data_IF_199705184087
#
_entry.id   IF_199705184087
#
_cell.length_a   1.000
_cell.length_b   1.000
_cell.length_c   1.000
_cell.angle_alpha   90.00
_cell.angle_beta   90.00
_cell.angle_gamma   90.00
#
_symmetry.space_group_name_H-M   'P 1'
#
loop_
_entity.id
_entity.type
_entity.pdbx_description
1 polymer ?
#
# COMPACT_ATOMS: atom_id res chain seq x y z
N UNK A 1 2.71 -84.60 17.00
CA UNK A 1 2.08 -83.92 16.00
C UNK A 1 1.61 -82.66 16.42
N UNK A 2 1.53 -82.10 17.91
CA UNK A 2 1.42 -80.88 18.38
C UNK A 2 2.41 -79.96 18.14
N UNK A 3 3.67 -79.70 18.34
CA UNK A 3 4.49 -78.89 17.95
C UNK A 3 5.09 -78.81 16.64
N UNK A 4 4.83 -79.00 15.63
CA UNK A 4 4.59 -78.41 14.23
C UNK A 4 3.30 -77.31 13.87
N UNK A 5 2.72 -77.79 13.91
CA UNK A 5 1.82 -76.55 13.57
C UNK A 5 1.85 -75.29 14.01
N UNK A 6 2.29 -75.23 15.72
CA UNK A 6 2.26 -73.62 16.03
C UNK A 6 3.37 -73.02 15.62
N UNK A 7 4.76 -73.92 15.02
CA UNK A 7 5.98 -72.87 13.83
C UNK A 7 5.05 -72.44 13.02
N UNK A 8 3.92 -72.93 12.00
CA UNK A 8 3.89 -72.47 11.02
C UNK A 8 2.61 -71.83 10.58
N UNK A 9 1.88 -71.72 11.97
CA UNK A 9 1.17 -70.37 12.12
C UNK A 9 1.80 -69.34 12.20
N UNK A 10 2.48 -68.87 13.42
CA UNK A 10 3.72 -68.28 13.62
C UNK A 10 4.34 -67.73 12.44
N UNK A 11 4.52 -68.31 11.56
CA UNK A 11 5.72 -67.72 10.05
C UNK A 11 4.23 -67.05 9.06
N UNK A 12 3.29 -67.67 9.55
CA UNK A 12 2.38 -66.89 8.23
C UNK A 12 1.96 -65.73 8.73
N UNK A 13 1.73 -65.29 10.24
CA UNK A 13 1.02 -64.07 11.18
C UNK A 13 2.55 -63.15 10.99
N UNK A 14 3.61 -63.63 10.68
CA UNK A 14 4.60 -62.54 10.17
C UNK A 14 5.08 -62.36 9.27
N UNK A 15 4.44 -63.24 8.01
CA UNK A 15 4.66 -62.81 6.66
C UNK A 15 3.49 -61.98 6.54
N UNK A 16 2.33 -62.39 7.25
CA UNK A 16 1.37 -61.38 6.67
C UNK A 16 1.17 -59.66 7.36
N UNK A 17 2.37 -59.49 8.39
CA UNK A 17 2.08 -58.40 9.44
C UNK A 17 3.21 -57.73 8.36
N UNK A 18 4.44 -57.86 7.66
CA UNK A 18 5.51 -57.83 6.78
C UNK A 18 4.98 -57.12 5.81
N UNK A 19 4.08 -58.26 5.08
CA UNK A 19 3.13 -57.52 3.76
C UNK A 19 2.21 -56.46 4.12
N UNK A 20 1.43 -56.45 5.13
CA UNK A 20 0.45 -55.54 5.52
C UNK A 20 1.51 -53.90 5.75
N UNK A 21 2.82 -54.23 6.60
CA UNK A 21 3.74 -53.36 6.77
C UNK A 21 4.44 -52.30 5.15
N UNK A 22 4.65 -53.39 4.39
CA UNK A 22 5.21 -52.97 3.04
C UNK A 22 4.38 -51.69 2.24
N UNK A 23 2.36 -52.81 2.40
CA UNK A 23 1.99 -52.24 1.70
C UNK A 23 1.35 -50.66 1.99
N UNK A 24 1.28 -50.16 3.61
CA UNK A 24 0.84 -49.50 4.21
C UNK A 24 2.43 -48.42 4.12
N UNK A 25 3.51 -48.47 4.10
CA UNK A 25 4.63 -47.88 3.53
C UNK A 25 4.63 -47.34 1.82
N UNK A 26 4.33 -48.51 1.17
CA UNK A 26 4.17 -47.91 -0.45
C UNK A 26 2.68 -46.86 -0.64
N UNK A 27 1.95 -46.81 0.41
CA UNK A 27 0.52 -45.77 0.58
C UNK A 27 0.80 -44.69 0.76
N UNK A 28 2.41 -44.19 2.01
CA UNK A 28 2.59 -43.18 2.61
C UNK A 28 3.50 -42.48 1.25
N UNK A 29 3.91 -43.46 0.62
CA UNK A 29 5.04 -42.74 0.02
C UNK A 29 4.72 -42.30 -1.73
N UNK A 30 3.36 -42.41 -2.11
CA UNK A 30 2.30 -41.99 -2.81
C UNK A 30 2.23 -40.50 -2.98
N UNK A 31 1.99 -39.98 -1.88
CA UNK A 31 1.84 -38.34 -1.70
C UNK A 31 2.98 -37.77 -1.99
N UNK A 32 3.47 -38.49 -2.98
CA UNK A 32 4.31 -37.25 -3.83
C UNK A 32 3.07 -36.05 -4.49
N UNK A 33 3.10 -34.93 -3.65
CA UNK A 33 2.60 -33.69 -3.89
C UNK A 33 2.38 -33.82 -5.35
N UNK A 34 1.91 -33.47 -6.47
CA UNK A 34 2.01 -33.15 -7.76
C UNK A 34 2.41 -31.99 -7.44
N UNK A 35 3.17 -31.49 -8.13
CA UNK A 35 3.31 -29.78 -8.31
C UNK A 35 2.64 -28.88 -9.04
N UNK A 36 2.16 -28.45 -7.97
CA UNK A 36 1.58 -27.34 -7.99
C UNK A 36 1.24 -26.83 -9.41
N UNK A 37 0.12 -26.92 -10.44
CA UNK A 37 0.27 -25.98 -11.56
C UNK A 37 0.59 -24.64 -11.75
N UNK A 38 1.02 -24.62 -12.68
CA UNK A 38 1.44 -22.77 -12.70
C UNK A 38 0.34 -22.37 -12.82
N UNK A 39 0.38 -21.09 -11.96
CA UNK A 39 -0.70 -20.08 -12.10
C UNK A 39 -1.27 -19.56 -13.57
N UNK A 40 -2.40 -19.30 -13.77
CA UNK A 40 -3.14 -18.67 -14.88
C UNK A 40 -3.55 -17.43 -14.60
N UNK A 41 -2.27 -16.59 -14.71
CA UNK A 41 -2.14 -15.54 -14.85
C UNK A 41 -3.51 -14.48 -15.69
N UNK A 42 -4.65 -15.28 -16.84
CA UNK A 42 -4.90 -14.62 -17.55
C UNK A 42 -6.50 -14.98 -17.15
N UNK A 43 -6.39 -15.94 -16.53
CA UNK A 43 -7.72 -16.37 -15.79
C UNK A 43 -8.34 -15.22 -15.03
N UNK A 44 -9.63 -14.57 -15.30
CA UNK A 44 -10.18 -13.88 -14.86
C UNK A 44 -10.04 -12.53 -14.16
N UNK A 45 -8.97 -11.74 -15.34
CA UNK A 45 -8.38 -10.26 -15.57
C UNK A 45 -9.84 -10.06 -15.41
N UNK A 46 -9.71 -8.12 -15.16
CA UNK A 46 -10.59 -7.70 -15.62
C UNK A 46 -10.38 -6.62 -16.80
N UNK A 47 -11.33 -6.23 -17.37
CA UNK A 47 -11.77 -5.69 -18.55
C UNK A 47 -10.76 -3.81 -18.70
N UNK A 48 -10.55 -4.07 -17.49
CA UNK A 48 -9.38 -2.75 -17.03
C UNK A 48 -7.63 -3.25 -17.36
N UNK A 49 -7.30 -4.45 -17.36
CA UNK A 49 -6.38 -5.03 -17.38
C UNK A 49 -5.27 -4.32 -18.38
N UNK A 50 -4.31 -4.01 -17.53
CA UNK A 50 -3.11 -3.69 -18.77
C UNK A 50 -2.93 -4.40 -19.29
N UNK A 51 -1.94 -3.96 -21.15
CA UNK A 51 -1.55 -5.29 -22.09
C UNK A 51 -0.06 -5.88 -21.57
N UNK A 52 0.18 -6.91 -21.57
CA UNK A 52 1.02 -7.62 -20.87
C UNK A 52 2.17 -8.70 -22.21
N UNK A 53 3.51 -8.21 -21.07
CA UNK A 53 4.39 -8.97 -22.14
C UNK A 53 5.23 -10.02 -21.53
N UNK A 54 5.79 -10.95 -22.10
CA UNK A 54 6.80 -11.91 -21.61
C UNK A 54 7.59 -12.05 -21.62
N UNK A 55 8.84 -12.21 -20.84
CA UNK A 55 10.48 -12.57 -21.12
C UNK A 55 10.87 -13.56 -21.26
N UNK A 56 11.98 -13.41 -21.35
CA UNK A 56 13.17 -14.71 -21.67
C UNK A 56 13.06 -15.77 -20.82
N UNK A 57 12.89 -15.32 -19.40
CA UNK A 57 12.36 -16.58 -18.49
C UNK A 57 10.83 -16.78 -17.96
N UNK A 58 9.92 -16.25 -18.86
CA UNK A 58 8.36 -16.72 -18.65
C UNK A 58 7.85 -15.73 -17.76
N UNK A 59 8.70 -14.78 -17.42
CA UNK A 59 7.92 -13.41 -16.68
C UNK A 59 7.02 -12.94 -17.38
N UNK A 60 5.42 -12.79 -16.84
CA UNK A 60 4.65 -11.92 -17.16
C UNK A 60 4.61 -10.38 -16.61
N UNK A 61 4.79 -9.41 -17.66
CA UNK A 61 4.99 -8.07 -17.58
C UNK A 61 3.79 -7.45 -17.82
N UNK A 62 3.35 -6.88 -17.06
CA UNK A 62 2.08 -5.38 -16.94
C UNK A 62 2.50 -4.04 -18.00
N UNK A 63 2.12 -4.17 -18.92
CA UNK A 63 2.84 -2.35 -19.79
C UNK A 63 1.70 -1.14 -19.14
N UNK A 64 2.33 -0.57 -18.14
CA UNK A 64 1.29 0.66 -17.52
C UNK A 64 1.57 2.06 -18.25
N UNK A 65 0.95 2.72 -18.51
CA UNK A 65 0.36 4.10 -19.52
C UNK A 65 1.43 5.42 -18.13
N UNK A 66 1.96 6.30 -18.85
CA UNK A 66 2.22 7.05 -17.73
C UNK A 66 1.05 8.04 -16.94
N UNK A 67 1.46 8.09 -15.77
CA UNK A 67 0.35 9.20 -15.49
C UNK A 67 0.37 9.41 -13.97
N UNK A 68 -0.63 10.53 -13.21
CA UNK A 68 -0.64 11.36 -12.32
C UNK A 68 -1.71 10.28 -11.55
N UNK A 69 -1.11 10.35 -9.89
CA UNK A 69 -1.76 9.96 -8.65
C UNK A 69 -1.59 10.53 -7.21
N UNK A 70 -2.51 10.44 -6.23
CA UNK A 70 -2.13 10.54 -4.91
C UNK A 70 -1.09 9.73 -4.23
N UNK A 71 -0.02 9.89 -4.59
CA UNK A 71 0.63 9.17 -3.39
C UNK A 71 0.96 9.19 -1.88
N UNK A 72 0.92 8.32 -1.35
CA UNK A 72 1.11 8.17 0.21
C UNK A 72 -0.69 8.29 1.15
N UNK A 73 -0.56 8.79 2.12
CA UNK A 73 -2.21 8.16 2.94
C UNK A 73 -2.81 9.52 3.15
N UNK A 74 -4.07 9.88 2.72
CA UNK A 74 -4.62 11.00 2.96
C UNK A 74 -4.80 11.75 4.63
N UNK A 75 -4.82 12.87 4.68
CA UNK A 75 -5.06 13.41 5.81
C UNK A 75 -5.85 14.04 5.98
N UNK A 76 -6.33 14.52 7.19
CA UNK A 76 -7.51 15.10 7.38
C UNK A 76 -7.28 16.83 5.95
N UNK A 77 -8.15 16.98 5.38
CA UNK A 77 -8.59 17.81 4.26
C UNK A 77 -9.42 18.47 4.69
N UNK A 78 -9.96 19.73 4.81
CA UNK A 78 -11.52 20.11 5.32
C UNK A 78 -11.31 21.30 3.94
N UNK A 79 -12.12 20.83 3.18
CA UNK A 79 -12.28 21.94 1.77
C UNK A 79 -13.12 22.58 2.03
N UNK A 80 -13.33 24.15 2.08
CA UNK A 80 -14.09 25.15 1.67
C UNK A 80 -14.81 25.02 0.75
N UNK A 81 -16.18 24.65 0.11
CA UNK A 81 -16.44 24.35 -1.12
C UNK A 81 -17.33 25.91 -1.24
N UNK A 82 -17.64 26.51 -0.46
CA UNK A 82 -18.85 27.70 -1.02
C UNK A 82 -18.01 28.95 -0.26
N UNK A 83 -18.70 30.26 -0.81
CA UNK A 83 -18.11 31.72 -0.08
C UNK A 83 -19.11 31.87 1.21
N UNK A 84 -18.57 33.31 1.55
CA UNK A 84 -19.05 33.61 2.64
C UNK A 84 -21.01 33.76 2.71
N UNK A 85 -20.97 34.51 1.94
CA UNK A 85 -22.43 34.38 1.39
C UNK A 85 -23.72 33.37 1.89
N UNK A 86 -22.79 32.20 1.78
CA UNK A 86 -23.20 30.86 2.30
C UNK A 86 -23.09 30.65 3.85
N UNK A 87 -22.28 31.03 4.44
CA UNK A 87 -22.04 31.06 6.17
C UNK A 87 -22.80 31.82 6.51
N UNK A 88 -22.71 31.35 7.83
CA UNK A 88 -23.55 32.48 9.05
C UNK A 88 -23.25 32.47 10.17
N UNK A 89 -23.09 33.88 10.61
CA UNK A 89 -22.67 34.24 12.27
C UNK A 89 -23.38 32.76 12.71
N UNK A 90 -22.68 32.89 14.00
CA UNK A 90 -22.57 31.55 15.51
C UNK A 90 -22.84 30.21 15.03
N UNK A 91 -22.29 29.83 13.81
CA UNK A 91 -21.95 28.78 13.50
C UNK A 91 -20.60 27.99 14.49
N UNK A 92 -20.54 26.57 14.63
CA UNK A 92 -19.54 26.28 15.31
C UNK A 92 -18.85 25.28 14.68
N UNK A 93 -17.53 24.95 14.49
CA UNK A 93 -17.07 23.75 14.26
C UNK A 93 -16.06 23.59 15.58
N UNK A 94 -15.41 21.99 15.68
CA UNK A 94 -14.60 21.91 16.24
C UNK A 94 -13.26 20.70 15.63
N UNK A 95 -12.20 20.93 16.57
CA UNK A 95 -10.96 20.29 16.26
C UNK A 95 -10.70 19.78 17.81
N UNK A 96 -10.58 18.63 17.29
CA UNK A 96 -9.81 17.49 18.40
C UNK A 96 -8.23 16.97 17.94
N UNK A 97 -7.13 17.01 19.11
CA UNK A 97 -6.63 16.36 19.10
C UNK A 97 -6.00 15.27 19.98
N UNK A 98 -5.19 14.03 19.25
CA UNK A 98 -5.03 13.00 19.40
C UNK A 98 -4.58 12.89 20.92
N UNK A 99 -4.22 13.78 21.49
CA UNK A 99 -4.01 14.04 23.30
C UNK A 99 -4.92 14.20 23.95
N UNK A 100 -6.49 14.62 23.39
CA UNK A 100 -7.49 14.67 23.88
C UNK A 100 -8.01 15.95 24.09
N UNK A 101 -7.16 16.92 23.66
CA UNK A 101 -7.77 18.26 23.38
C UNK A 101 -8.71 18.86 22.51
N UNK A 102 -9.92 19.71 23.06
CA UNK A 102 -10.93 20.18 21.58
C UNK A 102 -11.00 21.79 21.83
N UNK A 103 -10.98 22.06 20.95
CA UNK A 103 -11.12 23.61 20.76
C UNK A 103 -12.38 23.94 19.70
N UNK A 104 -13.18 24.81 20.30
CA UNK A 104 -14.26 25.15 19.59
C UNK A 104 -13.89 26.34 18.86
N UNK A 105 -14.38 26.44 17.70
CA UNK A 105 -14.53 27.78 16.49
C UNK A 105 -15.91 28.01 16.55
N UNK A 106 -16.11 29.33 16.19
CA UNK A 106 -16.87 30.19 16.16
C UNK A 106 -16.98 31.32 14.65
N UNK A 107 -17.77 31.11 13.95
CA UNK A 107 -18.17 31.69 12.50
C UNK A 107 -18.51 32.94 12.72
N UNK A 108 -17.71 33.82 12.39
CA UNK A 108 -18.49 35.58 12.29
C UNK A 108 -18.37 36.20 11.02
N UNK A 109 -19.53 36.41 10.59
CA UNK A 109 -19.78 37.80 9.90
C UNK A 109 -19.51 38.85 9.80
N UNK A 110 -18.58 39.33 9.42
CA UNK A 110 -17.86 40.76 9.60
C UNK A 110 -19.13 41.65 9.32
N UNK A 111 -19.95 41.41 8.15
CA UNK A 111 -21.13 42.14 8.38
C UNK A 111 -22.41 42.41 8.59
N UNK A 112 -22.80 41.16 9.48
CA UNK A 112 -23.62 41.19 10.41
C UNK A 112 -23.53 40.78 12.17
N UNK A 113 -22.32 40.71 12.02
CA UNK A 113 -22.09 40.61 13.75
C UNK A 113 -22.66 41.73 14.80
N UNK A 114 -23.26 40.94 15.48
CA UNK A 114 -23.80 42.13 16.51
C UNK A 114 -23.26 41.78 18.23
N UNK A 115 -22.58 40.63 17.97
CA UNK A 115 -22.20 40.35 20.02
C UNK A 115 -20.70 39.89 19.63
N UNK A 116 -19.66 40.14 20.17
CA UNK A 116 -18.41 39.42 20.52
C UNK A 116 -19.02 37.54 20.36
N UNK A 117 -17.84 37.00 19.69
CA UNK A 117 -17.50 35.56 19.93
C UNK A 117 -17.31 34.89 20.88
N UNK A 118 -17.94 33.51 21.53
CA UNK A 118 -17.58 32.88 22.29
C UNK A 118 -16.65 31.91 22.72
N UNK A 119 -16.13 31.78 21.22
CA UNK A 119 -15.24 31.20 21.18
C UNK A 119 -14.11 31.62 19.81
N UNK A 120 -12.80 31.30 19.85
CA UNK A 120 -11.85 31.46 18.78
C UNK A 120 -12.79 32.23 17.58
N UNK A 121 -12.60 33.13 16.83
CA UNK A 121 -13.16 33.33 15.84
C UNK A 121 -12.77 33.44 14.49
N UNK A 122 -13.32 32.69 13.55
CA UNK A 122 -13.19 32.63 11.95
C UNK A 122 -13.95 33.98 11.36
N UNK A 123 -13.27 34.70 10.95
CA UNK A 123 -13.98 36.01 10.47
C UNK A 123 -14.27 35.70 9.06
N UNK A 124 -15.40 35.88 8.33
CA UNK A 124 -15.80 35.82 7.09
C UNK A 124 -16.46 37.51 6.91
N UNK A 125 -16.80 37.59 5.69
CA UNK A 125 -17.60 38.65 5.06
C UNK A 125 -18.73 37.93 4.09
N UNK A 126 -20.23 38.09 4.63
CA UNK A 126 -21.63 37.64 3.46
C UNK A 126 -21.02 38.64 2.64
N UNK A 127 -20.77 39.69 2.22
CA UNK A 127 -20.63 40.36 0.85
C UNK A 127 -22.03 41.60 1.23
N UNK A 128 -22.90 41.91 2.59
CA UNK A 128 -23.95 42.40 2.88
C UNK A 128 -23.66 43.42 2.56
N UNK A 129 -22.53 44.34 3.43
CA UNK A 129 -21.79 45.54 3.23
C UNK A 129 -20.86 45.58 2.46
N UNK A 130 -20.47 45.37 1.70
CA UNK A 130 -18.74 45.19 1.19
C UNK A 130 -18.95 45.02 -0.28
N UNK A 131 -20.65 43.97 -0.61
CA UNK A 131 -21.09 43.91 -2.03
C UNK A 131 -19.79 42.81 -2.46
N UNK A 132 -18.69 42.23 -1.58
CA UNK A 132 -17.67 41.21 -1.95
C UNK A 132 -17.74 40.11 -0.44
N UNK A 133 -18.40 39.19 -0.39
CA UNK A 133 -18.00 37.85 0.09
C UNK A 133 -17.25 37.43 -0.03
N UNK A 134 -16.61 36.91 1.24
CA UNK A 134 -15.41 35.99 1.00
C UNK A 134 -15.14 34.82 0.13
N UNK A 135 -14.29 34.27 -0.21
CA UNK A 135 -13.95 33.36 -1.10
C UNK A 135 -14.04 32.33 -0.66
N UNK A 136 -14.17 30.95 -0.87
CA UNK A 136 -13.47 29.95 -0.54
C UNK A 136 -12.17 29.42 0.04
N UNK A 137 -11.21 30.17 -0.54
CA UNK A 137 -9.91 29.95 -0.02
C UNK A 137 -9.66 31.44 1.24
N UNK A 138 -10.50 32.26 0.75
CA UNK A 138 -10.19 33.31 2.27
C UNK A 138 -10.90 32.52 3.38
N UNK A 139 -11.97 31.80 3.37
CA UNK A 139 -12.58 31.18 4.69
C UNK A 139 -11.80 29.82 5.04
N UNK A 140 -10.75 29.70 3.82
CA UNK A 140 -10.01 28.06 4.64
C UNK A 140 -8.56 28.80 4.99
N UNK A 141 -8.08 29.89 4.67
CA UNK A 141 -6.73 30.67 5.53
C UNK A 141 -7.06 31.24 6.59
N UNK A 142 -8.51 32.26 6.94
CA UNK A 142 -9.07 32.31 7.96
C UNK A 142 -9.19 31.35 9.51
N UNK A 143 -9.68 30.25 9.18
CA UNK A 143 -9.48 28.86 9.96
C UNK A 143 -8.43 28.28 9.46
N UNK A 144 -7.69 28.27 9.17
CA UNK A 144 -6.43 28.04 9.29
C UNK A 144 -5.30 28.75 10.42
N UNK A 145 -6.04 30.11 10.14
CA UNK A 145 -4.74 30.85 10.75
C UNK A 145 -5.63 30.87 12.06
N UNK A 146 -7.20 30.76 12.50
CA UNK A 146 -7.58 30.44 13.78
C UNK A 146 -6.49 29.37 14.51
N UNK A 147 -7.31 28.24 13.78
CA UNK A 147 -6.27 26.90 14.43
C UNK A 147 -4.90 26.73 14.46
N UNK A 148 -4.00 27.35 13.89
CA UNK A 148 -2.86 27.57 14.25
C UNK A 148 -2.45 28.39 15.73
N UNK A 149 -3.21 29.34 15.34
CA UNK A 149 -3.16 30.50 16.90
C UNK A 149 -3.40 29.51 17.89
N UNK A 150 -4.00 28.76 18.09
CA UNK A 150 -4.54 28.13 19.41
C UNK A 150 -3.27 26.73 19.32
N UNK A 151 -2.57 26.14 18.12
CA UNK A 151 -1.47 25.64 18.36
C UNK A 151 -0.46 25.98 18.87
N UNK A 152 -0.21 27.74 18.40
CA UNK A 152 0.72 28.04 19.17
C UNK A 152 0.32 28.67 20.85
N UNK A 153 -0.57 28.98 20.99
CA UNK A 153 -1.20 28.99 22.59
C UNK A 153 -1.18 27.44 23.48
N UNK A 154 -0.56 26.22 22.53
CA UNK A 154 -0.68 25.23 23.66
C UNK A 154 -1.88 24.64 23.33
N UNK A 155 -2.78 25.24 22.70
CA UNK A 155 -4.12 24.18 23.19
C UNK A 155 -4.32 23.50 22.37
N UNK A 156 -3.79 23.15 21.56
CA UNK A 156 -3.85 22.22 20.59
C UNK A 156 -2.83 21.72 19.91
N UNK A 157 -2.37 20.59 19.83
CA UNK A 157 -1.13 19.87 18.95
C UNK A 157 -1.08 19.53 17.31
N UNK A 158 -1.95 20.58 16.47
CA UNK A 158 -2.21 20.01 14.75
C UNK A 158 -1.69 21.81 14.05
N UNK A 159 -0.92 21.46 13.58
CA UNK A 159 -0.53 22.52 12.34
C UNK A 159 -1.53 22.43 11.42
N UNK A 160 -1.55 23.25 10.54
CA UNK A 160 -3.11 23.31 9.56
C UNK A 160 -2.16 24.28 8.06
N UNK A 161 -2.01 23.80 6.90
CA UNK A 161 -1.84 24.58 6.00
C UNK A 161 -2.91 24.68 4.79
N UNK A 162 -3.08 25.68 4.10
CA UNK A 162 -4.05 25.64 2.92
C UNK A 162 -3.30 25.85 1.64
N UNK A 163 -3.89 24.92 0.76
CA UNK A 163 -3.37 24.83 -0.55
C UNK A 163 -5.28 25.25 -1.32
N UNK A 164 -4.85 26.16 -1.67
CA UNK A 164 -6.50 27.00 -2.69
C UNK A 164 -7.36 27.13 -1.54
N UNK A 165 -8.62 26.09 -1.59
CA UNK A 165 -10.00 25.99 -0.92
C UNK A 165 -9.79 24.52 0.26
N UNK A 166 -8.36 24.05 0.14
CA UNK A 166 -8.47 23.28 1.36
C UNK A 166 -7.52 23.67 1.77
N UNK A 167 -8.12 22.86 3.61
CA UNK A 167 -6.77 22.58 4.83
C UNK A 167 -6.29 21.87 4.86
N UNK A 168 -5.14 21.69 5.55
CA UNK A 168 -4.26 20.29 5.42
C UNK A 168 -3.76 20.35 6.96
N UNK A 169 -4.13 18.93 7.45
CA UNK A 169 -3.63 19.30 8.62
C UNK A 169 -2.99 18.00 9.32
N UNK A 170 -1.64 18.63 9.69
CA UNK A 170 -0.20 18.01 10.00
C UNK A 170 -0.38 17.88 11.81
N UNK A 171 -0.07 16.71 12.01
CA UNK A 171 -0.02 16.40 13.38
C UNK A 171 -1.41 15.50 13.82
N UNK A 172 -1.26 14.80 15.08
CA UNK A 172 -2.27 13.80 15.51
C UNK A 172 -3.50 14.41 16.09
N UNK A 173 -4.54 14.36 15.37
CA UNK A 173 -5.95 14.65 15.17
C UNK A 173 -6.87 14.31 15.14
N UNK A 174 -7.63 14.28 15.44
CA UNK A 174 -9.22 13.57 15.01
C UNK A 174 -9.73 15.30 14.90
N UNK A 175 -10.32 15.20 13.57
CA UNK A 175 -11.53 16.52 12.99
C UNK A 175 -12.78 16.01 13.60
N UNK A 176 -13.35 15.89 14.68
CA UNK A 176 -14.98 15.66 14.77
C UNK A 176 -15.26 17.21 14.60
N UNK A 177 -16.27 17.39 13.34
CA UNK A 177 -17.00 18.28 13.02
C UNK A 177 -18.38 18.37 13.99
N UNK A 178 -18.26 18.50 14.99
CA UNK A 178 -19.77 19.15 15.94
C UNK A 178 -20.74 20.01 15.29
N UNK A 179 -21.69 19.55 14.72
CA UNK A 179 -22.69 20.22 13.60
C UNK A 179 -22.07 21.21 12.97
N UNK A 180 -21.28 21.28 11.93
CA UNK A 180 -21.39 22.06 10.57
C UNK A 180 -22.80 21.13 10.08
N UNK A 181 -23.45 21.69 9.66
CA UNK A 181 -25.15 20.54 9.65
C UNK A 181 -24.14 19.77 8.41
N UNK A 182 -24.29 18.32 8.13
CA UNK A 182 -23.51 18.06 6.83
C UNK A 182 -24.92 17.68 5.97
N UNK A 183 -26.43 18.36 7.26
CA UNK A 183 -27.56 18.16 6.41
C UNK A 183 -27.39 19.09 4.78
N UNK A 184 -27.38 18.10 3.43
CA UNK A 184 -27.43 18.47 2.47
C UNK A 184 -26.76 20.26 1.37
N UNK A 185 -25.67 20.56 2.32
CA UNK A 185 -25.34 21.42 2.21
C UNK A 185 -23.80 21.61 2.03
N UNK A 186 -23.11 20.97 0.88
CA UNK A 186 -21.94 20.53 1.07
C UNK A 186 -21.01 22.18 0.69
N UNK A 187 -21.38 22.74 1.66
CA UNK A 187 -20.11 24.04 2.43
C UNK A 187 -18.82 24.16 2.63
N UNK A 188 -18.60 22.65 3.57
CA UNK A 188 -17.33 22.28 3.93
C UNK A 188 -17.23 20.20 3.30
N UNK A 189 -16.21 20.01 2.85
CA UNK A 189 -16.53 18.74 2.56
C UNK A 189 -15.28 18.00 3.97
N UNK A 190 -15.70 17.34 4.27
CA UNK A 190 -14.20 16.74 4.93
C UNK A 190 -14.34 15.26 4.44
N UNK A 191 -12.81 14.89 4.51
CA UNK A 191 -11.98 13.87 3.85
C UNK A 191 -11.72 13.41 5.57
N UNK A 192 -12.11 12.26 5.71
CA UNK A 192 -11.68 11.39 6.64
C UNK A 192 -10.06 11.14 6.63
N UNK A 193 -9.20 11.00 7.18
CA UNK A 193 -7.63 9.82 6.88
C UNK A 193 -7.83 8.62 7.20
N UNK A 194 -6.97 8.25 6.75
CA UNK A 194 -6.81 6.66 6.94
C UNK A 194 -6.49 6.76 8.17
N UNK A 195 -7.40 6.02 8.99
CA UNK A 195 -7.11 6.23 10.84
C UNK A 195 -5.75 5.13 10.90
N UNK A 196 -5.52 4.27 9.95
CA UNK A 196 -4.35 3.56 10.34
C UNK A 196 -2.72 3.61 9.73
N UNK A 197 -3.20 5.03 8.45
CA UNK A 197 -1.65 5.89 8.00
C UNK A 197 -0.75 6.49 9.42
N UNK A 198 0.17 5.51 9.29
CA UNK A 198 1.45 6.35 9.95
C UNK A 198 1.64 7.81 9.78
N UNK A 199 2.60 8.15 10.07
CA UNK A 199 3.02 9.54 9.82
C UNK A 199 3.77 10.20 8.24
N UNK A 200 4.72 8.76 8.47
CA UNK A 200 5.82 8.97 7.92
C UNK A 200 4.97 8.42 6.02
N UNK A 201 3.24 8.10 6.14
CA UNK A 201 2.96 8.01 5.07
C UNK A 201 2.33 9.19 4.47
N UNK A 202 2.29 10.23 5.46
CA UNK A 202 1.61 11.55 5.10
C UNK A 202 2.78 12.83 4.63
N UNK A 203 2.39 14.02 4.36
CA UNK A 203 1.29 13.80 3.55
C UNK A 203 1.20 13.38 2.23
N UNK A 204 -0.28 13.00 2.06
CA UNK A 204 -0.66 13.15 0.59
C UNK A 204 -0.27 13.71 -0.19
N UNK A 205 0.04 13.40 -1.33
CA UNK A 205 1.05 14.36 -2.37
C UNK A 205 0.64 13.96 -4.03
N UNK A 206 0.93 14.71 -4.86
CA UNK A 206 0.65 14.64 -6.09
C UNK A 206 1.99 13.65 -6.45
N UNK A 207 1.56 13.36 -7.31
CA UNK A 207 2.96 12.20 -7.79
C UNK A 207 2.88 11.79 -9.33
N UNK A 208 3.46 11.96 -10.59
CA UNK A 208 3.75 11.88 -11.85
C UNK A 208 4.60 10.84 -12.19
N UNK A 209 4.00 9.53 -12.93
CA UNK A 209 5.35 8.52 -13.80
C UNK A 209 5.00 9.38 -15.06
N UNK A 210 6.11 8.92 -15.41
CA UNK A 210 6.09 9.87 -16.76
C UNK A 210 6.40 9.41 -17.87
N UNK A 211 7.02 8.03 -17.54
CA UNK A 211 7.31 6.94 -18.39
C UNK A 211 6.50 5.96 -18.67
N UNK A 212 6.19 5.11 -19.19
CA UNK A 212 5.51 3.77 -19.67
C UNK A 212 6.07 3.14 -18.31
N UNK A 213 5.43 2.38 -17.41
CA UNK A 213 6.12 1.63 -16.08
C UNK A 213 5.81 0.03 -16.79
N UNK A 214 6.77 -0.59 -17.10
CA UNK A 214 6.69 -2.11 -17.41
C UNK A 214 7.20 -3.42 -16.31
N UNK A 215 6.28 -3.42 -15.64
CA UNK A 215 6.22 -4.57 -14.30
C UNK A 215 5.82 -5.82 -13.76
N UNK A 216 6.55 -6.64 -13.56
CA UNK A 216 6.14 -7.84 -12.87
C UNK A 216 4.75 -7.86 -12.78
N UNK A 217 3.90 -8.92 -13.62
CA UNK A 217 2.65 -9.13 -12.76
C UNK A 217 2.14 -9.63 -11.77
N UNK A 218 3.16 -10.38 -11.10
CA UNK A 218 3.72 -10.89 -9.77
C UNK A 218 4.49 -10.54 -9.06
N UNK A 219 5.29 -11.04 -8.20
CA UNK A 219 6.01 -10.83 -7.60
C UNK A 219 6.90 -12.31 -8.33
N UNK A 220 8.39 -11.84 -8.17
CA UNK A 220 9.48 -12.81 -8.94
C UNK A 220 9.44 -14.28 -8.15
N UNK A 221 9.38 -15.41 -9.07
CA UNK A 221 9.25 -17.10 -8.13
C UNK A 221 10.35 -17.43 -7.93
N UNK A 222 10.46 -18.39 -7.08
CA UNK A 222 11.49 -19.39 -6.54
C UNK A 222 12.06 -19.82 -8.07
N UNK A 223 10.92 -20.48 -8.57
CA UNK A 223 11.37 -20.90 -9.95
C UNK A 223 12.41 -19.91 -11.25
N UNK A 224 11.94 -18.27 -11.38
CA UNK A 224 12.57 -17.32 -12.03
C UNK A 224 13.64 -17.00 -11.36
N UNK A 225 13.67 -16.94 -9.97
CA UNK A 225 15.02 -16.68 -9.33
C UNK A 225 16.38 -17.86 -9.50
N UNK A 226 16.00 -18.87 -8.93
CA UNK A 226 16.40 -20.43 -9.59
C UNK A 226 17.72 -19.78 -10.96
N UNK A 227 16.14 -19.75 -12.28
CA UNK A 227 17.25 -19.27 -13.43
C UNK A 227 18.49 -18.75 -13.52
N UNK A 228 18.38 -17.67 -12.87
CA UNK A 228 19.01 -16.48 -12.89
C UNK A 228 20.26 -16.62 -11.55
N UNK A 229 19.56 -16.93 -10.59
CA UNK A 229 20.59 -17.09 -9.37
C UNK A 229 21.51 -18.84 -8.97
N UNK A 230 20.70 -19.64 -9.63
CA UNK A 230 21.09 -21.01 -9.60
C UNK A 230 20.23 -21.65 -8.38
N UNK A 231 20.48 -20.73 -7.27
CA UNK A 231 19.53 -21.66 -6.11
C UNK A 231 18.66 -20.77 -4.78
N UNK A 232 18.15 -20.73 -4.36
CA UNK A 232 17.10 -19.70 -3.21
C UNK A 232 17.60 -20.28 -1.67
N UNK A 233 17.48 -19.61 -0.86
CA UNK A 233 16.76 -19.79 0.36
C UNK A 233 15.72 -19.53 1.12
N UNK A 234 14.54 -19.54 0.23
CA UNK A 234 13.42 -19.45 0.72
C UNK A 234 13.20 -20.83 2.08
N UNK A 235 12.82 -20.38 2.33
CA UNK A 235 12.20 -20.98 4.17
C UNK A 235 10.99 -22.49 3.60
N UNK A 236 10.21 -21.92 2.31
CA UNK A 236 9.31 -23.05 2.07
C UNK A 236 9.73 -22.75 0.53
N UNK A 237 9.45 -24.37 -0.41
CA UNK A 237 10.30 -24.31 -1.19
C UNK A 237 8.86 -24.79 -2.31
N UNK A 238 9.08 -24.14 -3.74
CA UNK A 238 8.04 -24.38 -4.74
C UNK A 238 8.29 -23.83 -5.60
N UNK A 239 7.87 -24.19 -6.82
CA UNK A 239 8.62 -23.50 -8.55
C UNK A 239 7.79 -22.20 -8.94
N UNK A 240 6.15 -21.77 -8.13
CA UNK A 240 5.70 -20.58 -8.37
C UNK A 240 5.24 -20.29 -6.66
N UNK A 241 6.00 -20.26 -5.51
CA UNK A 241 5.94 -19.82 -4.41
C UNK A 241 7.29 -18.18 -5.18
N UNK A 242 6.81 -16.80 -4.19
CA UNK A 242 7.67 -15.66 -4.67
C UNK A 242 9.16 -16.69 -3.64
N UNK A 243 10.02 -15.60 -4.50
CA UNK A 243 11.04 -15.61 -3.85
C UNK A 243 11.33 -15.24 -2.73
N UNK A 244 12.00 -15.66 -1.56
CA UNK A 244 12.07 -15.24 -0.20
C UNK A 244 13.67 -15.06 0.25
N UNK A 245 13.63 -14.78 1.53
CA UNK A 245 14.94 -14.68 2.73
C UNK A 245 16.06 -14.16 1.66
N UNK A 246 16.01 -13.21 1.30
CA UNK A 246 17.00 -12.20 0.18
C UNK A 246 17.23 -10.99 1.02
N UNK A 247 18.08 -10.59 0.20
CA UNK A 247 18.28 -8.76 0.57
C UNK A 247 18.51 -7.73 -0.18
N UNK A 248 18.29 -6.83 -0.26
CA UNK A 248 18.06 -5.55 -1.14
C UNK A 248 19.18 -5.66 -2.40
N UNK A 249 20.65 -6.56 -1.74
CA UNK A 249 21.47 -6.25 -2.51
C UNK A 249 21.64 -7.56 -3.35
N UNK A 250 20.67 -8.43 -3.28
CA UNK A 250 20.56 -9.71 -3.94
C UNK A 250 19.33 -9.62 -4.77
N UNK A 251 18.33 -8.68 -4.45
CA UNK A 251 17.42 -8.38 -5.14
C UNK A 251 18.25 -8.03 -6.64
N UNK A 252 18.66 -6.37 -6.51
CA UNK A 252 19.37 -6.01 -7.53
C UNK A 252 20.35 -6.79 -8.49
N UNK A 253 21.37 -7.57 -7.41
CA UNK A 253 21.83 -8.68 -8.33
C UNK A 253 21.04 -9.34 -9.15
N UNK A 254 20.01 -10.14 -8.88
CA UNK A 254 19.39 -10.54 -9.95
C UNK A 254 18.65 -9.85 -10.99
N UNK A 255 17.98 -8.71 -10.44
CA UNK A 255 17.82 -7.65 -12.14
C UNK A 255 18.90 -7.23 -12.92
N UNK A 256 20.34 -7.03 -12.52
CA UNK A 256 21.72 -7.33 -13.21
C UNK A 256 21.86 -8.18 -13.92
N UNK A 257 21.67 -9.46 -13.21
CA UNK A 257 21.91 -10.88 -14.22
C UNK A 257 20.75 -11.02 -15.29
N UNK A 258 19.39 -10.83 -14.64
CA UNK A 258 18.42 -10.83 -15.80
C UNK A 258 18.65 -10.16 -16.98
N UNK A 259 19.13 -8.63 -16.70
CA UNK A 259 19.84 -7.97 -17.99
C UNK A 259 20.63 -7.95 -18.52
N UNK A 260 21.43 -8.95 -18.34
CA UNK A 260 22.80 -9.40 -18.96
C UNK A 260 22.19 -10.78 -19.54
N UNK A 261 21.07 -11.35 -19.59
CA UNK A 261 20.81 -12.24 -20.64
C UNK A 261 20.57 -11.84 -21.77
N UNK A 262 21.38 -12.76 -22.52
CA UNK A 262 21.53 -12.52 -24.59
C UNK A 262 20.17 -12.04 -24.83
N UNK A 263 19.37 -12.80 -24.70
CA UNK A 263 17.96 -12.52 -25.21
C UNK A 263 17.34 -11.01 -24.74
N UNK A 264 17.81 -10.96 -23.46
CA UNK A 264 16.64 -9.82 -23.04
C UNK A 264 17.95 -8.52 -23.65
N UNK A 265 19.05 -8.70 -23.80
CA UNK A 265 20.01 -7.72 -24.63
C UNK A 265 20.03 -7.35 -25.65
N UNK A 266 19.15 -8.71 -26.58
CA UNK A 266 18.62 -8.71 -28.06
C UNK A 266 17.38 -7.71 -28.05
N UNK A 267 16.46 -8.43 -27.22
CA UNK A 267 15.59 -7.49 -26.94
C UNK A 267 15.02 -6.10 -26.40
N UNK A 268 16.41 -5.47 -26.31
CA UNK A 268 16.66 -3.91 -25.59
C UNK A 268 16.26 -3.96 -24.05
N UNK A 269 16.21 -4.68 -23.19
CA UNK A 269 15.64 -5.07 -22.06
C UNK A 269 16.93 -4.49 -21.11
N UNK A 270 16.21 -4.10 -19.49
CA UNK A 270 17.30 -3.62 -19.07
C UNK A 270 15.54 -4.15 -17.73
N UNK A 271 16.72 -4.43 -16.39
CA UNK A 271 15.50 -4.87 -15.19
C UNK A 271 16.35 -3.85 -14.61
N UNK A 272 15.29 -3.47 -13.39
CA UNK A 272 15.67 -2.94 -11.82
C UNK A 272 14.54 -3.07 -11.13
N UNK A 273 14.80 -2.88 -10.20
CA UNK A 273 13.57 -2.49 -8.56
C UNK A 273 12.92 -2.11 -8.78
N UNK A 274 11.38 -1.40 -8.61
CA UNK A 274 10.53 -0.45 -8.83
C UNK A 274 11.20 0.80 -7.84
N UNK A 275 10.68 1.85 -8.24
CA UNK A 275 10.93 2.99 -6.68
C UNK A 275 9.50 2.89 -6.47
N UNK A 276 10.04 3.39 -5.21
CA UNK A 276 8.56 3.39 -4.47
C UNK A 276 7.30 4.15 -4.89
N UNK A 277 7.51 5.48 -5.44
CA UNK A 277 6.31 5.96 -6.32
C UNK A 277 5.84 4.74 -7.33
N UNK A 278 6.54 4.32 -8.29
CA UNK A 278 6.43 3.40 -9.13
C UNK A 278 5.38 2.26 -8.83
N UNK A 279 5.61 1.64 -7.72
CA UNK A 279 5.44 0.70 -6.61
C UNK A 279 3.54 0.83 -6.46
N UNK A 280 3.69 2.29 -5.42
CA UNK A 280 2.26 2.63 -5.31
C UNK A 280 1.41 2.78 -6.44
N UNK A 281 1.81 3.58 -7.57
CA UNK A 281 1.13 3.77 -8.78
C UNK A 281 0.66 2.70 -9.09
N UNK A 282 1.31 1.37 -9.44
CA UNK A 282 0.94 -0.09 -9.72
C UNK A 282 -0.19 -0.47 -9.05
N UNK A 283 0.24 -0.16 -7.55
CA UNK A 283 -0.70 -0.69 -6.66
C UNK A 283 -1.97 -0.09 -6.57
N UNK A 284 -2.36 0.94 -6.78
CA UNK A 284 -3.35 1.79 -6.29
C UNK A 284 -4.43 1.31 -7.90
N UNK A 285 -3.86 1.25 -9.48
CA UNK A 285 -4.27 1.22 -10.16
C UNK A 285 -5.69 2.63 -10.27
N UNK A 286 -5.17 3.24 -10.27
CA UNK A 286 -5.72 4.73 -10.48
C UNK A 286 -6.97 4.77 -9.24
N UNK A 287 -6.74 4.16 -8.26
CA UNK A 287 -7.71 4.42 -6.62
C UNK A 287 -6.73 5.66 -5.84
N UNK A 288 -7.89 5.82 -5.34
CA UNK A 288 -7.17 6.93 -4.00
C UNK A 288 -7.54 6.29 -2.74
N UNK A 289 -8.13 5.25 -2.56
CA UNK A 289 -8.39 4.11 -1.32
C UNK A 289 -7.38 3.61 -0.93
N UNK A 290 -7.28 3.04 0.25
CA UNK A 290 -6.33 2.50 1.05
C UNK A 290 -5.82 1.19 0.35
N UNK A 291 -7.09 0.94 -0.21
CA UNK A 291 -7.00 -0.50 -1.18
C UNK A 291 -7.25 -0.70 -2.44
N UNK A 292 -6.72 -0.74 -3.52
CA UNK A 292 -7.42 -0.61 -4.56
C UNK A 292 -8.97 -1.00 -4.94
N UNK A 293 -9.42 -2.21 -4.16
CA UNK A 293 -10.89 -2.55 -4.62
C UNK A 293 -11.60 -1.39 -2.71
N UNK A 294 -11.14 -0.25 -1.90
CA UNK A 294 -11.94 0.48 -1.44
C UNK A 294 -11.12 0.74 -0.32
N UNK A 295 -12.09 1.00 0.79
CA UNK A 295 -11.68 1.53 1.81
C UNK A 295 -11.24 0.71 3.13
N UNK A 296 -12.19 -0.13 3.43
CA UNK A 296 -12.41 -1.46 4.08
C UNK A 296 -11.04 -2.29 4.16
N UNK A 297 -10.80 -2.90 4.73
CA UNK A 297 -9.92 -4.66 4.86
C UNK A 297 -10.66 -5.54 5.16
N UNK A 298 -11.70 -5.70 4.69
CA UNK A 298 -13.02 -6.56 4.84
C UNK A 298 -12.43 -7.58 3.48
N UNK A 299 -12.38 -7.07 2.60
CA UNK A 299 -12.04 -7.57 1.53
C UNK A 299 -10.66 -7.83 1.44
N UNK A 300 -9.91 -8.12 2.02
CA UNK A 300 -8.43 -8.15 1.96
C UNK A 300 -8.02 -9.96 1.57
N UNK A 301 -8.75 -10.87 2.28
CA UNK A 301 -8.67 -12.03 2.02
C UNK A 301 -9.04 -12.37 0.55
N UNK A 302 -9.41 -11.86 -0.44
CA UNK A 302 -9.55 -11.88 -1.50
C UNK A 302 -8.44 -11.44 -2.85
N UNK A 303 -7.61 -10.53 -2.27
CA UNK A 303 -6.61 -9.90 -2.72
C UNK A 303 -5.57 -10.12 -2.46
N UNK A 304 -5.07 -10.57 -0.71
CA UNK A 304 -3.87 -10.73 -1.09
C UNK A 304 -3.45 -11.53 0.39
N UNK A 305 -2.46 -12.00 0.87
CA UNK A 305 -2.15 -13.30 1.28
C UNK A 305 -1.45 -12.48 2.75
N UNK A 306 -2.08 -12.77 4.05
CA UNK A 306 -1.94 -11.83 5.04
C UNK A 306 -1.72 -12.70 6.31
N UNK A 307 -1.43 -11.99 7.40
CA UNK A 307 -1.95 -12.85 9.06
C UNK A 307 -3.23 -13.04 8.99
N UNK A 308 -4.42 -12.58 8.57
CA UNK A 308 -5.55 -12.78 9.06
C UNK A 308 -6.50 -14.27 7.93
N UNK A 309 -5.40 -14.35 7.14
CA UNK A 309 -5.82 -16.06 6.27
C UNK A 309 -4.52 -17.07 6.00
N UNK A 310 -3.45 -16.89 6.16
CA UNK A 310 -2.33 -17.68 5.97
C UNK A 310 -1.11 -17.37 7.20
N UNK A 311 -0.24 -18.58 7.22
CA UNK A 311 0.68 -18.61 8.17
C UNK A 311 2.68 -18.59 7.17
N UNK A 312 1.82 -18.73 6.19
CA UNK A 312 3.40 -19.13 5.34
C UNK A 312 2.59 -18.05 4.04
N UNK A 313 4.42 -17.92 2.98
CA UNK A 313 4.00 -17.45 1.66
C UNK A 313 3.08 -18.67 0.91
N UNK A 314 2.50 -17.98 -0.25
CA UNK A 314 1.41 -19.22 -1.00
C UNK A 314 1.98 -18.63 -2.59
N UNK A 315 1.72 -19.60 -3.30
CA UNK A 315 2.11 -19.25 -5.04
C UNK A 315 1.24 -17.51 -5.37
N UNK A 316 2.04 -17.00 -5.94
CA UNK A 316 1.58 -16.06 -6.40
C UNK A 316 0.51 -16.09 -7.87
N UNK A 317 -0.14 -14.99 -7.85
CA UNK A 317 -1.46 -14.50 -8.25
C UNK A 317 -2.52 -15.74 -8.12
N UNK A 318 -2.65 -16.57 -6.70
CA UNK A 318 -3.39 -17.30 -5.86
C UNK A 318 -4.59 -16.21 -5.96
N UNK A 319 -4.76 -15.09 -5.76
CA UNK A 319 -5.91 -14.01 -5.33
C UNK A 319 -6.23 -13.40 -6.47
N UNK A 320 -7.02 -12.17 -6.21
CA UNK A 320 -7.61 -11.55 -6.83
C UNK A 320 -6.88 -10.60 -7.13
N UNK A 321 -6.07 -10.07 -8.82
CA UNK A 321 -5.57 -9.07 -9.22
C UNK A 321 -6.19 -7.04 -8.94
N UNK A 322 -5.23 -6.48 -9.25
CA UNK A 322 -6.25 -5.40 -9.03
C UNK A 322 -6.17 -4.44 -9.94
N UNK A 323 -7.13 -3.78 -10.64
CA UNK A 323 -7.60 -2.98 -11.71
C UNK A 323 -6.62 -3.20 -13.09
N UNK A 324 -5.68 -3.31 -13.05
CA UNK A 324 -4.67 -3.05 -13.96
C UNK A 324 -3.58 -4.76 -14.02
N UNK A 325 -4.53 -5.63 -13.30
CA UNK A 325 -4.24 -7.20 -13.76
C UNK A 325 -2.78 -7.53 -12.90
N UNK A 326 -2.20 -6.41 -12.05
CA UNK A 326 -1.19 -6.65 -10.78
C UNK A 326 -2.11 -7.45 -9.80
N UNK A 327 -1.03 -9.10 -9.55
CA UNK A 327 -1.03 -9.73 -8.54
C UNK A 327 -0.27 -8.96 -7.32
N UNK A 328 -0.99 -10.00 -5.96
CA UNK A 328 -0.31 -9.97 -5.01
C UNK A 328 0.57 -8.46 -4.15
N UNK A 329 -0.28 -7.70 -4.76
CA UNK A 329 -0.04 -6.16 -4.36
C UNK A 329 -0.19 -6.20 -2.85
N UNK A 330 -0.34 -6.85 -2.09
CA UNK A 330 -1.05 -6.79 -1.03
C UNK A 330 -0.78 -8.10 -0.03
N UNK A 331 0.35 -8.28 0.84
CA UNK A 331 0.78 -9.38 1.62
C UNK A 331 1.61 -10.18 0.74
N UNK A 332 1.48 -11.51 0.89
CA UNK A 332 2.75 -12.49 0.16
C UNK A 332 4.42 -11.98 1.30
N UNK A 333 4.87 -11.74 0.36
CA UNK A 333 6.19 -10.94 0.71
C UNK A 333 6.06 -9.40 0.56
N UNK A 334 6.76 -8.72 1.35
CA UNK A 334 7.07 -7.48 1.44
C UNK A 334 8.07 -7.18 0.29
N UNK A 335 8.05 -6.23 -1.00
CA UNK A 335 8.39 -5.78 -1.57
C UNK A 335 9.53 -4.62 -1.85
N UNK A 336 10.82 -5.00 -2.10
CA UNK A 336 12.23 -4.42 -2.18
C UNK A 336 11.84 -3.04 -3.26
N UNK A 337 12.10 -2.11 -3.02
CA UNK A 337 12.02 -0.66 -4.03
C UNK A 337 13.29 -0.31 -3.79
N UNK A 338 13.61 0.60 -5.10
CA UNK A 338 15.02 1.39 -5.04
C UNK A 338 15.44 2.53 -4.06
N UNK A 339 14.41 2.86 -3.66
CA UNK A 339 14.48 3.68 -2.66
C UNK A 339 14.96 3.93 -1.21
N UNK A 340 15.61 4.82 -1.03
CA UNK A 340 16.12 4.96 0.30
C UNK A 340 14.90 5.56 1.07
N UNK A 341 14.71 4.73 2.67
CA UNK A 341 14.10 5.33 3.42
C UNK A 341 14.05 6.58 4.33
N UNK A 342 13.08 7.09 3.97
CA UNK A 342 13.45 8.60 5.14
C UNK A 342 11.83 8.86 5.93
N UNK A 343 11.80 8.73 7.15
CA UNK A 343 10.15 9.16 7.77
C UNK A 343 9.52 10.09 7.16
N UNK A 344 10.43 10.97 6.86
CA UNK A 344 10.18 12.42 6.74
C UNK A 344 10.22 13.11 4.94
N UNK A 345 10.47 11.74 4.44
CA UNK A 345 10.57 12.10 3.04
C UNK A 345 9.34 13.06 2.53
N UNK A 346 7.79 12.60 3.14
CA UNK A 346 7.26 12.94 2.40
C UNK A 346 6.43 14.54 2.83
N UNK A 347 7.10 15.13 3.88
CA UNK A 347 7.09 16.20 4.57
C UNK A 347 7.41 17.04 3.87
N UNK A 348 8.47 16.81 2.94
CA UNK A 348 9.83 18.07 2.14
C UNK A 348 9.01 17.68 0.65
N UNK A 349 8.18 16.82 0.72
CA UNK A 349 8.31 16.16 -1.42
C UNK A 349 7.49 17.44 -1.88
N UNK A 350 8.33 17.73 -2.95
CA UNK A 350 7.58 19.02 -3.75
C UNK A 350 6.36 17.40 -5.15
N UNK A 351 5.39 17.90 -5.53
CA UNK A 351 4.84 17.34 -6.20
C UNK A 351 5.52 17.17 -7.52
N UNK A 352 6.36 15.76 -7.46
CA UNK A 352 7.30 15.73 -8.23
C UNK A 352 7.04 14.54 -9.43
N UNK A 353 7.93 15.07 -10.68
CA UNK A 353 7.80 14.00 -11.74
C UNK A 353 9.32 12.60 -11.17
N UNK A 354 8.69 11.10 -11.35
CA UNK A 354 9.06 10.40 -10.85
C UNK A 354 10.55 10.11 -9.72
N UNK A 355 10.07 11.10 -8.12
CA UNK A 355 10.61 11.10 -7.18
C UNK A 355 11.37 9.99 -7.09
N UNK A 356 12.79 10.27 -7.01
CA UNK A 356 14.15 9.75 -6.57
C UNK A 356 14.47 9.06 -4.98
N UNK A 357 13.46 9.28 -4.18
CA UNK A 357 13.52 9.22 -2.86
C UNK A 357 14.64 9.90 -2.19
N UNK A 358 14.97 9.65 -0.67
CA UNK A 358 16.48 9.98 -0.18
C UNK A 358 17.86 9.69 -0.88
N UNK A 359 18.34 10.69 -0.86
CA UNK A 359 19.62 10.42 -1.16
C UNK A 359 20.96 9.22 -0.06
N UNK A 360 20.37 9.59 0.94
CA UNK A 360 21.07 9.09 1.82
C UNK A 360 20.01 8.40 2.61
N UNK A 361 20.44 7.75 3.71
CA UNK A 361 19.63 6.79 4.81
C UNK A 361 19.96 5.29 5.12
N UNK A 362 19.86 4.84 6.13
CA UNK A 362 20.30 3.34 6.20
C UNK A 362 19.43 2.26 5.93
N UNK A 363 18.31 2.45 5.59
CA UNK A 363 17.49 1.26 5.70
C UNK A 363 16.70 1.67 3.53
N UNK A 364 16.18 0.66 3.11
CA UNK A 364 15.68 0.77 1.90
C UNK A 364 14.00 0.04 2.42
N UNK A 365 13.54 1.12 1.45
CA UNK A 365 11.33 0.76 1.59
C UNK A 365 11.44 -0.43 0.77
N UNK A 366 10.68 -0.93 1.75
CA UNK A 366 9.94 -2.04 1.55
C UNK A 366 8.17 -1.87 1.85
N UNK A 367 7.34 -2.70 0.41
CA UNK A 367 6.22 -1.85 -0.12
C UNK A 367 5.39 -3.61 0.09
N UNK A 368 4.06 -3.02 0.18
CA UNK A 368 2.66 -4.52 -0.04
C UNK A 368 2.28 -5.17 1.12
N UNK A 369 3.08 -5.19 2.36
CA UNK A 369 3.30 -5.98 3.50
C UNK A 369 3.77 -7.39 3.43
N UNK A 370 3.28 -8.27 4.11
CA UNK A 370 3.81 -9.45 3.43
C UNK A 370 2.63 -10.48 4.49
N UNK A 371 3.13 -11.74 4.18
CA UNK A 371 1.84 -13.47 4.95
C UNK A 371 1.61 -13.07 6.75
N UNK A 372 2.81 -12.50 7.18
CA UNK A 372 2.30 -12.21 8.78
C UNK A 372 1.97 -10.94 8.88
N UNK A 373 1.75 -10.19 7.96
CA UNK A 373 1.93 -8.45 8.45
C UNK A 373 -0.29 -8.61 8.84
N UNK A 374 -0.35 -7.58 9.44
CA UNK A 374 -1.53 -7.39 9.77
C UNK A 374 -2.43 -6.41 8.43
N UNK A 375 -3.59 -6.53 8.60
CA UNK A 375 -4.70 -5.86 7.25
C UNK A 375 -3.80 -4.16 6.80
N UNK A 376 -4.10 -4.01 7.72
CA UNK A 376 -3.56 -2.21 8.06
C UNK A 376 -2.15 -2.02 7.69
N UNK A 377 -1.35 -3.01 7.71
CA UNK A 377 0.26 -3.03 6.41
C UNK A 377 0.19 -3.38 5.16
N UNK A 378 -1.18 -3.96 4.91
CA UNK A 378 -0.96 -4.52 3.53
C UNK A 378 -1.81 -3.36 2.72
N UNK A 379 -1.78 -1.96 3.65
CA UNK A 379 -2.33 -1.03 2.29
C UNK A 379 -1.46 -0.25 1.24
N UNK A 380 -1.88 0.48 0.08
CA UNK A 380 -1.04 0.74 -0.82
C UNK A 380 -0.04 1.86 -0.23
N UNK A 381 -0.34 2.61 0.61
CA UNK A 381 0.49 3.89 1.50
C UNK A 381 1.41 3.45 2.26
N UNK A 382 1.00 2.27 2.79
CA UNK A 382 2.22 1.74 3.87
C UNK A 382 3.50 1.36 3.18
N UNK A 383 4.28 1.92 4.76
CA UNK A 383 5.85 2.22 3.96
C UNK A 383 6.83 1.10 4.99
N UNK A 384 7.35 0.47 4.37
CA UNK A 384 7.79 -0.48 5.46
C UNK A 384 9.61 -0.28 4.87
N UNK A 385 10.62 -1.06 5.69
CA UNK A 385 12.19 -0.79 6.14
C UNK A 385 12.53 -1.53 6.25
N UNK A 386 13.64 -1.85 5.66
CA UNK A 386 15.03 -2.29 6.07
C UNK A 386 16.46 -2.30 6.11
N UNK A 387 17.61 -2.58 6.68
CA UNK A 387 18.53 -2.66 6.28
C UNK A 387 18.70 -3.35 5.17
N UNK A 388 20.00 -2.68 4.08
CA UNK A 388 19.93 -3.56 2.36
C UNK A 388 20.36 -4.83 2.64
N UNK A 389 21.27 -5.17 3.61
CA UNK A 389 21.71 -6.76 3.87
C UNK A 389 21.03 -7.87 4.77
N UNK A 390 19.95 -7.03 5.10
CA UNK A 390 18.95 -7.75 5.94
C UNK A 390 18.05 -9.28 4.90
N UNK A 391 18.43 -10.05 5.36
CA UNK A 391 17.67 -11.37 4.48
C UNK A 391 16.69 -11.62 5.86
N UNK A 392 15.24 -11.74 5.10
CA UNK A 392 13.76 -12.03 5.56
C UNK A 392 13.15 -12.90 5.33
N UNK A 393 12.46 -14.13 5.77
CA UNK A 393 11.45 -14.70 5.12
C UNK A 393 10.34 -13.84 4.76
N UNK A 394 9.93 -13.01 4.88
CA UNK A 394 9.21 -11.59 4.79
C UNK A 394 9.38 -11.04 3.48
N UNK A 395 10.45 -10.73 3.03
CA UNK A 395 11.12 -9.99 2.11
C UNK A 395 11.46 -10.47 0.72
N UNK A 396 10.46 -10.31 -0.19
CA UNK A 396 10.73 -10.47 -1.64
C UNK A 396 10.91 -9.41 -2.74
N UNK A 397 10.73 -9.85 -3.83
CA UNK A 397 11.07 -8.52 -5.28
C UNK A 397 9.79 -8.81 -6.58
N UNK A 398 9.67 -7.51 -7.06
CA UNK A 398 9.17 -7.41 -8.13
C UNK A 398 10.27 -6.81 -8.67
N UNK A 399 10.11 -6.81 -10.55
CA UNK A 399 10.97 -6.10 -11.20
C UNK A 399 9.88 -5.02 -12.06
N UNK A 400 10.84 -4.10 -12.24
CA UNK A 400 10.60 -3.29 -13.53
C UNK A 400 11.35 -3.23 -14.63
N UNK A 401 10.67 -3.59 -15.96
CA UNK A 401 11.67 -3.91 -17.26
C UNK A 401 11.85 -2.54 -18.04
N UNK A 402 12.71 -2.03 -18.21
CA UNK A 402 13.11 -0.71 -19.07
C UNK A 402 13.65 -0.65 -20.20
N UNK A 403 12.47 -0.53 -21.24
CA UNK A 403 13.14 -0.82 -22.92
C UNK A 403 13.71 0.57 -23.49
N UNK A 404 15.25 0.31 -24.17
CA UNK A 404 15.89 1.24 -24.83
C UNK A 404 15.29 1.24 -26.10
#
# INVERSE_FOLDING_TARGET
MTYAFQHYARRLTIVSLLIAGLVLASSVLSHAQQPAAAPDLDANLPPSAKPREVNSIGMVLAVLDPGVFQMGAPEYVVQVALGGNRFRSGQIFIVDDQAGKSQRFELIDTDTAKKPPFYPPVRFSSGKKTNQPSSPAQIAQNMAQAINAQTTAGNLQIAVTVVGTSMHFKGIGLFSAGRVNTDNDNRVIVRKPDRYASNDERPQHLTQITETLILGATEVTQQQWNQIMGSNRSTVQGPYLPVNNISYTEAVAFCTKLSELPAEQAAGRTYRLPSEAEWEYACRAGTTTPYNYGQNASNLADYGWYRGNTEQIQIVAGKQCNQWGLFDMYGNVSEWCQDIYSAEYYDNAPPEKNPPGPTTGPHRVLRGGNFMSQASSCRSSYRGQASADVESQLNGLRVVCVKK
#
